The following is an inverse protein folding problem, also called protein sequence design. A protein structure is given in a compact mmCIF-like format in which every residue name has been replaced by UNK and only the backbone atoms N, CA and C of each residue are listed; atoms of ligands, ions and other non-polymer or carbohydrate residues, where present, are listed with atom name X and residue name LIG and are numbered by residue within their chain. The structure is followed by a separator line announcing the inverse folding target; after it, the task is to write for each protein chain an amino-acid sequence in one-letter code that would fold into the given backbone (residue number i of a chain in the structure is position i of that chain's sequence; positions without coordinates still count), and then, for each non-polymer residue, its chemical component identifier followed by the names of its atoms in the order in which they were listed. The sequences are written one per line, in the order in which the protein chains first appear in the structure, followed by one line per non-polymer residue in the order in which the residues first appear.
data_IF_638426677814
#
_entry.id   IF_638426677814
#
_cell.length_a   1.000
_cell.length_b   1.000
_cell.length_c   1.000
_cell.angle_alpha   90.00
_cell.angle_beta   90.00
_cell.angle_gamma   90.00
#
_symmetry.space_group_name_H-M   'P 1'
#
loop_
_entity.id
_entity.type
_entity.pdbx_description
1 polymer ?
#
# COMPACT_ATOMS: atom_id res chain seq x y z
N UNK A 1 0.38 39.96 12.76
CA UNK A 1 0.21 38.11 12.28
C UNK A 1 1.20 37.92 12.01
N UNK A 2 2.78 37.36 12.28
CA UNK A 2 3.71 36.79 11.58
C UNK A 2 3.02 35.62 10.76
N UNK A 3 3.45 35.63 9.26
CA UNK A 3 3.35 34.69 8.56
C UNK A 3 4.60 33.71 9.02
N UNK A 4 4.07 32.80 9.39
CA UNK A 4 5.13 31.34 9.39
C UNK A 4 5.25 30.79 7.97
N UNK A 5 6.04 31.42 7.63
CA UNK A 5 6.96 30.83 6.30
C UNK A 5 7.69 29.21 6.77
N UNK A 6 6.99 28.70 5.63
CA UNK A 6 7.88 27.48 5.80
C UNK A 6 9.05 26.85 5.50
N UNK A 7 10.06 26.52 6.18
CA UNK A 7 11.33 26.51 5.69
C UNK A 7 11.70 26.18 4.82
N UNK A 8 11.11 25.04 4.21
CA UNK A 8 11.20 24.38 3.00
C UNK A 8 10.66 25.13 1.43
N UNK A 9 10.17 26.65 1.10
CA UNK A 9 9.56 26.61 0.04
C UNK A 9 10.28 27.11 -0.69
N UNK A 10 11.89 27.03 -1.13
CA UNK A 10 12.01 27.44 -1.97
C UNK A 10 13.21 25.64 -2.58
N UNK A 11 12.88 24.87 -2.04
CA UNK A 11 13.73 23.37 -2.47
C UNK A 11 13.43 22.41 -3.27
N UNK A 12 11.92 22.95 -3.91
CA UNK A 12 11.37 21.89 -4.82
C UNK A 12 11.73 21.56 -6.40
N UNK A 13 12.65 22.82 -6.83
CA UNK A 13 13.22 22.45 -7.90
C UNK A 13 14.75 21.93 -7.74
N UNK A 14 15.19 21.95 -6.21
CA UNK A 14 16.49 21.14 -5.79
C UNK A 14 15.83 19.32 -5.80
N UNK A 15 14.67 18.83 -5.22
CA UNK A 15 13.65 18.01 -4.82
C UNK A 15 12.97 17.45 -6.31
N UNK A 16 13.46 17.65 -6.96
CA UNK A 16 12.65 17.54 -9.05
C UNK A 16 13.78 16.60 -9.43
N UNK A 17 12.54 15.71 -10.18
CA UNK A 17 13.76 14.90 -11.04
C UNK A 17 13.66 15.34 -12.54
N UNK A 18 14.94 15.62 -13.12
CA UNK A 18 15.37 16.08 -14.73
C UNK A 18 14.36 15.30 -15.48
N UNK A 19 13.81 14.50 -15.17
CA UNK A 19 13.30 12.98 -15.96
C UNK A 19 12.35 13.27 -16.05
N UNK A 20 11.11 13.32 -14.94
CA UNK A 20 9.69 13.61 -15.10
C UNK A 20 9.76 14.58 -14.62
N UNK A 21 10.27 15.27 -14.21
CA UNK A 21 9.69 16.37 -14.15
C UNK A 21 8.66 16.80 -12.76
N UNK A 22 9.13 15.54 -11.88
CA UNK A 22 8.34 15.62 -10.52
C UNK A 22 9.45 15.68 -9.61
N UNK A 23 8.18 16.05 -8.01
CA UNK A 23 9.61 15.22 -6.66
C UNK A 23 10.03 13.78 -6.80
N UNK A 24 11.23 13.72 -6.26
CA UNK A 24 12.16 12.36 -6.32
C UNK A 24 10.89 11.38 -5.87
N UNK A 25 11.05 10.40 -6.68
CA UNK A 25 10.37 8.98 -6.20
C UNK A 25 11.64 7.97 -6.01
N UNK A 26 12.12 7.36 -5.22
CA UNK A 26 13.48 6.70 -4.81
C UNK A 26 15.12 7.17 -5.72
N UNK A 27 14.75 8.85 -5.12
CA UNK A 27 16.60 8.92 -5.33
C UNK A 27 17.44 7.96 -5.94
N UNK A 28 18.38 7.92 -6.86
CA UNK A 28 19.57 7.54 -6.85
C UNK A 28 20.20 8.40 -7.38
N UNK A 29 21.39 8.53 -7.11
CA UNK A 29 22.65 9.22 -7.29
C UNK A 29 23.34 8.52 -7.97
N UNK A 30 23.95 9.18 -9.75
CA UNK A 30 25.17 8.42 -10.33
C UNK A 30 26.36 9.09 -10.10
N UNK A 31 27.29 8.84 -10.62
CA UNK A 31 28.90 9.32 -10.00
C UNK A 31 28.89 10.24 -10.32
N UNK A 32 28.75 10.89 -11.55
CA UNK A 32 28.40 12.51 -11.57
C UNK A 32 28.22 13.20 -11.09
N UNK A 33 26.93 12.84 -9.84
CA UNK A 33 26.52 13.42 -8.94
C UNK A 33 25.25 14.25 -9.21
N UNK A 34 24.80 13.65 -10.60
CA UNK A 34 23.06 13.75 -10.68
C UNK A 34 22.23 12.43 -9.70
N UNK A 35 21.05 13.46 -9.63
CA UNK A 35 20.26 12.40 -9.01
C UNK A 35 18.85 12.17 -9.88
N UNK A 36 18.40 11.21 -9.83
CA UNK A 36 16.67 11.07 -10.65
C UNK A 36 16.38 10.12 -10.13
N UNK A 37 14.63 10.00 -10.38
CA UNK A 37 14.01 8.71 -9.70
C UNK A 37 14.96 7.27 -9.95
N UNK A 38 14.67 6.27 -9.45
CA UNK A 38 15.45 4.97 -9.96
C UNK A 38 14.86 4.61 -11.32
N UNK A 39 13.36 4.18 -11.11
CA UNK A 39 12.55 4.03 -12.56
C UNK A 39 13.06 5.12 -13.65
N UNK A 40 12.87 6.23 -13.63
CA UNK A 40 12.85 7.57 -14.34
C UNK A 40 14.55 6.88 -15.39
N UNK A 41 15.46 6.93 -14.69
CA UNK A 41 16.82 6.47 -14.64
C UNK A 41 17.03 4.84 -15.81
N UNK A 42 16.31 4.03 -15.28
CA UNK A 42 15.65 2.51 -15.98
C UNK A 42 15.81 2.65 -16.90
N UNK A 43 14.45 3.29 -17.00
CA UNK A 43 13.74 3.60 -18.98
C UNK A 43 14.73 4.44 -19.93
N UNK A 44 15.48 5.65 -19.43
CA UNK A 44 16.18 5.91 -19.66
C UNK A 44 17.88 4.90 -20.45
N UNK A 45 17.86 4.34 -19.44
CA UNK A 45 18.88 3.22 -19.79
C UNK A 45 18.31 1.94 -20.53
N UNK A 46 16.86 1.71 -20.70
CA UNK A 46 16.75 0.26 -21.73
C UNK A 46 15.93 0.55 -22.51
N UNK A 47 15.90 1.76 -22.84
CA UNK A 47 15.67 2.42 -24.82
C UNK A 47 16.01 1.45 -25.30
N UNK A 48 15.31 1.80 -26.80
CA UNK A 48 16.16 1.07 -28.11
C UNK A 48 16.89 1.73 -28.88
N UNK A 49 17.46 3.69 -28.54
CA UNK A 49 18.66 3.93 -28.49
C UNK A 49 20.11 3.60 -28.11
N UNK A 50 20.04 3.14 -27.00
CA UNK A 50 21.15 2.43 -26.50
C UNK A 50 22.60 1.92 -27.05
N UNK A 51 22.15 0.89 -28.41
CA UNK A 51 23.08 0.49 -29.01
C UNK A 51 24.17 1.25 -29.51
N UNK A 52 24.01 2.55 -29.28
CA UNK A 52 25.10 3.76 -29.88
C UNK A 52 25.65 4.49 -28.63
N UNK A 53 24.56 4.80 -27.67
CA UNK A 53 25.31 5.56 -26.40
C UNK A 53 25.64 5.02 -24.90
N UNK A 54 25.51 3.62 -24.56
CA UNK A 54 26.03 3.10 -23.35
C UNK A 54 25.59 3.89 -22.60
N UNK A 55 25.67 4.01 -20.92
CA UNK A 55 25.50 4.23 -19.77
C UNK A 55 26.00 5.51 -19.07
N UNK A 56 24.97 6.80 -19.95
CA UNK A 56 25.33 8.23 -19.99
C UNK A 56 23.99 8.44 -18.90
N UNK A 57 24.97 9.70 -18.18
CA UNK A 57 23.86 10.63 -17.42
C UNK A 57 22.69 11.63 -18.21
N UNK A 58 20.96 11.84 -18.25
CA UNK A 58 20.41 12.31 -18.66
C UNK A 58 20.74 13.53 -18.80
N UNK A 59 21.31 14.25 -17.32
CA UNK A 59 21.59 15.89 -17.25
C UNK A 59 22.65 16.46 -17.81
N UNK A 60 24.21 15.79 -17.86
CA UNK A 60 25.10 16.22 -17.78
C UNK A 60 25.94 15.72 -19.24
N UNK A 61 25.26 14.12 -19.87
CA UNK A 61 25.51 13.62 -20.69
C UNK A 61 26.82 13.17 -20.46
N UNK A 62 27.16 13.12 -19.43
CA UNK A 62 28.89 11.74 -18.68
C UNK A 62 28.43 10.58 -19.03
N UNK A 63 29.33 10.24 -19.81
CA UNK A 63 29.34 8.67 -19.84
C UNK A 63 29.74 7.80 -19.18
N UNK A 64 29.32 6.85 -18.89
CA UNK A 64 30.48 5.80 -17.81
C UNK A 64 30.52 4.29 -18.70
N UNK A 65 31.69 4.12 -18.48
CA UNK A 65 32.35 2.67 -19.21
C UNK A 65 31.62 1.60 -18.47
N UNK A 66 31.05 1.50 -17.31
CA UNK A 66 30.30 0.56 -17.13
C UNK A 66 29.13 0.41 -16.81
N UNK A 67 27.64 -0.19 -16.27
CA UNK A 67 26.76 0.15 -15.68
C UNK A 67 27.20 0.29 -14.58
N UNK A 68 26.44 1.73 -14.14
CA UNK A 68 26.66 1.99 -12.51
C UNK A 68 25.33 1.35 -11.46
N UNK A 69 26.21 0.89 -10.57
CA UNK A 69 25.47 0.21 -9.44
C UNK A 69 24.25 1.26 -8.93
N UNK A 70 22.89 1.45 -9.17
CA UNK A 70 21.68 2.29 -8.68
C UNK A 70 21.76 1.68 -7.38
N UNK A 71 21.68 2.75 -6.06
CA UNK A 71 21.64 2.14 -4.95
C UNK A 71 20.66 3.88 -4.79
N UNK A 72 19.44 3.57 -3.78
CA UNK A 72 18.75 4.51 -3.52
C UNK A 72 19.63 5.58 -2.64
N UNK A 73 19.63 7.01 -2.68
CA UNK A 73 20.23 7.58 -1.75
C UNK A 73 19.60 8.19 -0.29
N UNK A 74 19.73 7.37 0.75
CA UNK A 74 19.38 7.59 1.75
C UNK A 74 18.63 8.71 2.69
N UNK A 75 19.68 9.74 2.07
CA UNK A 75 19.72 11.13 2.47
C UNK A 75 19.09 11.82 1.74
N UNK A 76 19.03 11.67 0.25
CA UNK A 76 17.78 12.25 -0.91
C UNK A 76 16.52 12.11 -0.43
N UNK A 77 16.07 10.41 -0.09
CA UNK A 77 14.77 10.15 0.64
C UNK A 77 14.46 10.97 1.40
N UNK A 78 15.32 11.15 2.79
CA UNK A 78 14.83 11.59 3.40
C UNK A 78 14.33 13.11 3.69
N UNK A 79 15.11 13.86 2.91
CA UNK A 79 14.87 15.20 2.17
C UNK A 79 13.99 15.59 1.40
N UNK A 80 13.46 14.32 0.88
CA UNK A 80 12.31 14.65 0.02
C UNK A 80 11.16 14.35 1.12
N UNK A 81 11.40 13.22 1.42
CA UNK A 81 9.81 13.05 2.87
C UNK A 81 9.90 14.32 3.81
N UNK A 82 10.70 14.95 4.20
CA UNK A 82 10.70 15.84 4.88
C UNK A 82 9.80 17.40 4.51
N UNK A 83 9.87 17.41 3.06
CA UNK A 83 10.08 18.16 2.05
C UNK A 83 8.09 18.14 1.82
N UNK A 84 8.24 17.05 1.84
CA UNK A 84 6.56 16.22 1.21
C UNK A 84 5.29 16.73 2.31
N UNK A 85 5.93 16.22 3.76
CA UNK A 85 5.34 16.14 4.94
C UNK A 85 5.19 18.42 5.23
N UNK A 86 6.10 18.95 4.97
CA UNK A 86 5.97 20.07 5.16
C UNK A 86 5.20 21.23 3.78
N UNK A 87 4.84 20.76 2.62
CA UNK A 87 3.94 20.63 1.71
C UNK A 87 2.60 20.70 1.65
N UNK A 88 2.70 19.14 2.43
CA UNK A 88 1.52 18.47 2.51
C UNK A 88 1.99 18.60 4.20
N UNK A 89 1.14 19.37 5.15
CA UNK A 89 1.19 18.99 6.47
C UNK A 89 0.09 17.86 6.77
N UNK A 90 0.48 16.94 7.58
CA UNK A 90 -0.57 16.06 8.16
C UNK A 90 -0.85 17.00 9.00
N UNK A 91 -2.71 17.46 8.58
CA UNK A 91 -3.84 17.42 8.74
C UNK A 91 -3.50 16.22 10.00
N UNK A 92 -2.96 16.65 11.36
CA UNK A 92 -3.04 16.31 12.64
C UNK A 92 -1.02 15.91 13.15
N UNK A 93 -1.46 16.73 14.30
CA UNK A 93 -0.35 16.36 15.22
C UNK A 93 0.30 14.90 15.84
N UNK A 94 1.61 15.10 15.83
CA UNK A 94 2.09 13.68 16.29
C UNK A 94 2.14 12.90 17.28
N UNK A 95 1.00 12.88 17.93
CA UNK A 95 0.65 11.82 19.26
C UNK A 95 0.09 11.04 18.88
N UNK A 96 -0.20 9.87 19.21
CA UNK A 96 -1.07 8.50 18.82
C UNK A 96 -1.58 8.12 18.10
N UNK A 97 -1.68 8.04 16.41
CA UNK A 97 -1.80 7.44 15.49
C UNK A 97 -2.28 5.85 16.60
N UNK A 98 -3.41 5.90 17.06
CA UNK A 98 -4.29 5.00 16.96
C UNK A 98 -4.64 5.07 15.48
N UNK A 99 -4.55 4.63 14.77
CA UNK A 99 -4.90 4.31 13.19
C UNK A 99 -6.10 4.43 12.96
N UNK A 100 -7.17 5.20 13.09
CA UNK A 100 -8.69 5.30 12.27
C UNK A 100 -8.74 3.98 11.07
N UNK A 101 -9.95 3.34 11.79
CA UNK A 101 -10.19 2.65 10.01
C UNK A 101 -11.00 3.40 9.35
N UNK A 102 -9.89 3.55 8.19
CA UNK A 102 -11.09 4.06 7.39
C UNK A 102 -10.42 4.81 6.34
N UNK A 103 -9.18 4.83 5.61
CA UNK A 103 -8.42 5.20 4.58
C UNK A 103 -8.19 3.96 3.64
N UNK A 104 -9.27 3.31 2.94
CA UNK A 104 -8.80 2.39 2.01
C UNK A 104 -9.12 2.86 0.80
N UNK A 105 -8.62 2.71 -0.38
CA UNK A 105 -8.70 2.93 -1.39
C UNK A 105 -9.95 2.14 -2.26
N UNK A 106 -10.42 2.78 -3.09
CA UNK A 106 -11.50 1.51 -4.21
C UNK A 106 -10.99 0.93 -5.44
N UNK A 107 -11.02 -0.50 -4.92
CA UNK A 107 -10.10 -0.91 -5.84
C UNK A 107 -10.86 -0.82 -7.65
N UNK A 108 -12.33 -0.33 -8.25
CA UNK A 108 -12.27 -0.31 -9.08
C UNK A 108 -12.24 1.23 -9.55
N UNK A 109 -11.60 2.49 -8.90
CA UNK A 109 -11.38 3.43 -9.34
C UNK A 109 -9.92 3.74 -10.01
N UNK A 110 -9.69 4.80 -11.11
CA UNK A 110 -7.78 4.92 -11.27
C UNK A 110 -7.49 5.39 -10.12
N UNK A 111 -5.91 4.68 -10.37
CA UNK A 111 -4.91 5.41 -9.37
C UNK A 111 -5.06 6.38 -8.39
N UNK A 112 -5.51 7.38 -8.92
CA UNK A 112 -6.08 8.87 -8.30
C UNK A 112 -7.79 8.66 -7.73
N UNK A 113 -7.92 7.78 -7.03
CA UNK A 113 -9.53 7.12 -7.03
C UNK A 113 -10.36 7.53 -5.76
N UNK A 114 -11.21 7.74 -5.43
CA UNK A 114 -11.99 7.42 -4.34
C UNK A 114 -11.77 6.61 -3.52
N UNK A 115 -12.33 7.13 -2.24
CA UNK A 115 -11.72 6.52 -0.88
C UNK A 115 -12.64 5.35 -0.90
N UNK A 116 -12.87 4.09 -0.63
CA UNK A 116 -13.96 3.16 -0.34
C UNK A 116 -14.38 3.58 0.97
N UNK A 117 -15.86 3.04 1.02
CA UNK A 117 -16.51 3.15 1.63
C UNK A 117 -17.00 1.93 2.38
N UNK A 118 -17.44 0.99 1.91
CA UNK A 118 -17.85 -0.55 2.08
C UNK A 118 -16.68 -1.69 1.69
N UNK A 119 -16.35 -2.64 2.13
CA UNK A 119 -15.60 -3.63 1.49
C UNK A 119 -16.32 -4.66 1.29
N UNK A 120 -16.99 -5.17 0.29
CA UNK A 120 -17.55 -6.50 -0.30
C UNK A 120 -16.86 -7.71 0.31
N UNK A 121 -17.25 -8.39 0.83
CA UNK A 121 -16.55 -9.44 1.34
C UNK A 121 -17.01 -11.24 -0.30
N UNK A 122 -17.85 -10.98 -0.11
CA UNK A 122 -18.22 -11.70 -1.77
C UNK A 122 -17.12 -11.16 -2.76
N UNK A 123 -17.31 -9.99 -3.09
CA UNK A 123 -16.04 -9.49 -4.36
C UNK A 123 -14.90 -9.40 -4.00
N UNK A 124 -14.72 -8.98 -2.73
CA UNK A 124 -13.39 -9.01 -2.19
C UNK A 124 -12.51 -7.91 -2.79
N UNK A 125 -13.58 -7.30 -2.72
CA UNK A 125 -13.04 -5.85 -3.27
C UNK A 125 -13.53 -4.49 -2.48
N UNK A 126 -12.94 -3.26 -2.35
CA UNK A 126 -12.99 -1.93 -1.29
C UNK A 126 -14.39 -1.19 -3.01
N UNK A 127 -15.16 -0.49 -2.23
CA UNK A 127 -15.66 0.30 -3.13
C UNK A 127 -16.07 1.46 -2.56
N UNK A 128 -15.98 2.33 -3.46
CA UNK A 128 -15.85 4.04 -2.95
C UNK A 128 -17.84 4.15 -3.34
N UNK A 129 -18.32 5.45 -3.12
CA UNK A 129 -20.06 5.62 -3.03
C UNK A 129 -20.43 5.11 -4.40
N UNK A 130 -20.17 5.37 -5.39
CA UNK A 130 -20.30 5.28 -7.09
C UNK A 130 -20.15 3.82 -7.34
N UNK A 131 -19.23 3.20 -6.93
CA UNK A 131 -19.06 1.89 -7.08
C UNK A 131 -19.77 0.90 -6.44
N UNK A 132 -20.24 1.35 -5.09
CA UNK A 132 -21.17 0.85 -4.01
C UNK A 132 -22.58 0.88 -4.87
N UNK A 133 -23.08 1.58 -5.39
CA UNK A 133 -24.04 2.23 -5.84
C UNK A 133 -24.99 0.89 -6.60
N UNK A 134 -24.36 -0.56 -7.30
CA UNK A 134 -24.97 -1.71 -7.92
C UNK A 134 -25.11 -2.70 -6.86
N UNK A 135 -24.13 -2.71 -5.37
CA UNK A 135 -24.32 -3.54 -4.35
C UNK A 135 -25.66 -3.19 -3.60
N UNK A 136 -26.21 -2.13 -3.69
CA UNK A 136 -27.31 -1.75 -2.73
C UNK A 136 -28.42 -1.77 -3.45
N UNK A 137 -28.52 -1.28 -4.95
CA UNK A 137 -29.18 -1.12 -5.79
C UNK A 137 -29.51 -1.97 -6.74
N UNK A 138 -29.43 -3.23 -7.09
CA UNK A 138 -29.31 -4.32 -7.62
C UNK A 138 -29.65 -5.48 -6.79
N UNK A 139 -30.25 -6.34 -7.53
CA UNK A 139 -30.80 -7.84 -6.73
C UNK A 139 -30.05 -8.87 -7.12
N UNK A 140 -29.04 -8.59 -8.02
CA UNK A 140 -28.30 -9.50 -8.54
C UNK A 140 -26.88 -9.41 -7.08
N UNK A 141 -26.82 -8.52 -6.80
CA UNK A 141 -25.86 -8.53 -5.05
C UNK A 141 -26.72 -8.12 -3.85
N UNK A 142 -27.40 -8.14 -3.60
CA UNK A 142 -28.40 -8.34 -2.29
C UNK A 142 -27.57 -9.20 -1.74
N UNK A 143 -27.22 -10.36 -1.88
CA UNK A 143 -26.77 -11.35 -1.22
C UNK A 143 -25.01 -11.05 -0.73
N UNK A 144 -24.74 -9.95 -1.39
CA UNK A 144 -23.06 -9.80 -1.11
C UNK A 144 -22.83 -9.23 0.39
N UNK A 145 -22.49 -9.40 1.41
CA UNK A 145 -21.72 -9.31 2.29
C UNK A 145 -20.69 -7.79 2.69
N UNK A 146 -21.75 -6.98 2.83
CA UNK A 146 -20.76 -5.35 3.03
C UNK A 146 -20.55 -5.31 4.19
N UNK A 147 -19.33 -4.44 4.77
CA UNK A 147 -18.54 -3.95 6.01
C UNK A 147 -17.70 -3.10 5.57
N UNK A 148 -17.21 -2.46 6.73
CA UNK A 148 -16.47 -1.61 6.93
C UNK A 148 -15.00 -1.93 6.09
N UNK A 149 -14.29 -0.59 5.55
CA UNK A 149 -13.49 -0.56 4.54
C UNK A 149 -12.18 -1.47 5.53
N UNK A 150 -11.54 -2.58 4.61
CA UNK A 150 -10.93 -3.44 5.63
C UNK A 150 -8.93 -2.92 4.67
N UNK A 151 -8.48 -2.32 5.27
CA UNK A 151 -7.53 -2.00 4.62
C UNK A 151 -6.09 -2.89 3.97
N UNK A 152 -6.01 -4.23 4.39
CA UNK A 152 -5.58 -5.69 4.39
C UNK A 152 -6.32 -6.22 3.86
N UNK A 153 -7.04 -6.32 3.15
CA UNK A 153 -8.26 -6.89 2.10
C UNK A 153 -7.26 -8.05 1.63
N UNK A 154 -5.77 -7.75 1.01
CA UNK A 154 -4.83 -8.75 0.19
C UNK A 154 -4.57 -9.71 1.25
N UNK A 155 -3.84 -9.62 2.33
CA UNK A 155 -3.41 -10.27 3.25
C UNK A 155 -4.45 -11.44 4.01
N UNK A 156 -5.49 -10.64 4.01
CA UNK A 156 -6.78 -11.51 4.76
C UNK A 156 -7.02 -12.22 3.38
N UNK A 157 -6.45 -12.69 2.04
CA UNK A 157 -6.87 -13.85 1.31
C UNK A 157 -6.10 -14.96 0.97
N UNK A 158 -7.06 -16.07 1.23
CA UNK A 158 -5.82 -17.46 0.75
C UNK A 158 -5.47 -17.17 -0.40
N UNK A 159 -4.15 -17.41 -0.89
CA UNK A 159 -3.20 -17.12 -2.07
C UNK A 159 -3.76 -18.27 -2.79
N UNK A 160 -4.19 -19.14 -2.38
CA UNK A 160 -4.38 -20.61 -3.52
C UNK A 160 -6.30 -20.40 -3.87
N UNK A 161 -7.06 -19.82 -3.01
CA UNK A 161 -8.43 -19.82 -2.81
C UNK A 161 -8.86 -18.49 -3.21
N UNK A 162 -8.25 -17.75 -3.82
CA UNK A 162 -8.72 -16.51 -3.05
C UNK A 162 -9.94 -15.73 -2.25
N UNK A 163 -10.16 -16.20 -1.16
CA UNK A 163 -10.92 -16.48 -0.23
C UNK A 163 -10.76 -16.17 1.03
N UNK A 164 -11.59 -15.15 1.92
CA UNK A 164 -10.95 -14.96 3.44
C UNK A 164 -10.52 -15.75 4.04
N UNK A 165 -9.57 -15.69 4.87
CA UNK A 165 -8.77 -16.37 5.73
C UNK A 165 -9.82 -16.37 7.08
N UNK A 166 -10.98 -17.26 7.76
CA UNK A 166 -11.89 -17.63 8.59
C UNK A 166 -11.14 -18.51 9.86
N UNK A 167 -10.12 -19.49 9.50
CA UNK A 167 -10.07 -19.95 10.42
C UNK A 167 -8.18 -20.30 10.72
N UNK A 168 -8.28 -20.45 11.63
CA UNK A 168 -6.66 -20.81 12.30
C UNK A 168 -6.51 -22.31 12.43
N UNK A 169 -5.09 -22.88 11.33
CA UNK A 169 -5.13 -24.36 11.82
C UNK A 169 -3.44 -24.00 13.04
N UNK A 170 -3.91 -24.87 14.17
CA UNK A 170 -3.16 -24.84 15.27
C UNK A 170 -1.72 -25.83 14.87
N UNK A 171 -2.00 -26.65 14.59
CA UNK A 171 -0.79 -27.57 13.81
C UNK A 171 0.08 -27.10 12.71
N UNK A 172 -0.26 -26.35 11.98
CA UNK A 172 0.30 -25.40 10.66
C UNK A 172 0.61 -24.00 11.16
N UNK A 173 -0.08 -23.46 12.24
CA UNK A 173 0.33 -22.02 12.69
C UNK A 173 -0.09 -21.71 11.82
N UNK A 174 -0.86 -21.60 10.65
CA UNK A 174 -1.81 -20.79 9.80
C UNK A 174 -2.87 -20.24 9.60
N UNK A 175 -3.40 -18.84 8.88
CA UNK A 175 -4.70 -19.12 9.14
C UNK A 175 -5.30 -19.56 7.63
N UNK A 176 -6.17 -19.88 6.99
CA UNK A 176 -7.01 -20.87 6.44
C UNK A 176 -8.31 -20.50 5.87
N UNK A 177 -8.84 -20.68 4.95
CA UNK A 177 -10.12 -20.09 4.64
C UNK A 177 -11.12 -21.27 4.41
N UNK A 178 -12.21 -21.19 4.57
CA UNK A 178 -13.46 -22.06 4.13
C UNK A 178 -13.28 -23.11 3.11
N UNK A 179 -12.14 -22.88 2.29
CA UNK A 179 -12.42 -23.80 1.04
C UNK A 179 -10.68 -24.90 1.93
N UNK A 180 -9.85 -24.28 2.33
CA UNK A 180 -8.92 -24.71 3.14
C UNK A 180 -8.98 -25.87 4.44
N UNK A 181 -10.26 -25.52 5.17
CA UNK A 181 -10.55 -26.17 6.10
C UNK A 181 -10.91 -27.84 5.30
N UNK A 182 -11.32 -27.77 4.10
CA UNK A 182 -11.74 -29.32 3.68
C UNK A 182 -10.17 -30.17 3.63
N UNK A 183 -9.09 -29.56 3.61
CA UNK A 183 -8.04 -29.76 3.49
C UNK A 183 -7.25 -30.29 4.70
N UNK A 184 -7.83 -29.71 5.76
CA UNK A 184 -7.56 -29.41 6.59
C UNK A 184 -7.90 -30.17 8.32
N UNK A 185 -8.86 -31.16 7.32
CA UNK A 185 -9.80 -31.66 8.24
C UNK A 185 -9.64 -32.58 9.63
N UNK A 186 -8.48 -33.06 9.50
CA UNK A 186 -7.63 -33.64 10.41
C UNK A 186 -7.62 -32.93 11.59
N UNK A 187 -6.97 -31.57 11.00
CA UNK A 187 -6.07 -30.96 11.67
C UNK A 187 -7.10 -30.28 13.19
N UNK A 188 -6.57 -29.88 13.90
CA UNK A 188 -7.26 -29.09 15.10
C UNK A 188 -7.68 -27.59 14.39
N UNK A 189 -8.47 -26.85 14.02
CA UNK A 189 -8.80 -25.45 13.17
C UNK A 189 -9.90 -25.15 14.13
N UNK A 190 -9.35 -23.85 14.51
CA UNK A 190 -10.52 -22.72 15.37
C UNK A 190 -11.49 -21.82 14.51
N UNK A 191 -12.81 -22.08 13.97
CA UNK A 191 -13.74 -21.09 13.70
C UNK A 191 -13.93 -20.10 14.28
N UNK A 192 -14.44 -18.67 14.06
CA UNK A 192 -15.09 -17.89 14.53
C UNK A 192 -16.28 -18.02 15.11
N UNK A 193 -16.91 -19.11 14.35
CA UNK A 193 -18.43 -19.33 15.09
C UNK A 193 -18.84 -20.29 16.30
N UNK A 194 -17.59 -20.94 16.49
CA UNK A 194 -18.25 -22.41 17.68
C UNK A 194 -17.77 -21.85 19.12
N UNK A 195 -17.88 -20.67 19.40
CA UNK A 195 -17.82 -20.20 20.80
C UNK A 195 -19.03 -19.29 20.96
N UNK A 196 -20.40 -19.78 20.54
CA UNK A 196 -21.77 -19.46 21.27
C UNK A 196 -21.71 -19.89 22.75
N UNK A 197 -21.06 -20.46 23.48
CA UNK A 197 -21.43 -20.60 24.97
C UNK A 197 -20.83 -19.83 25.38
N UNK A 198 -20.11 -18.74 25.39
CA UNK A 198 -19.87 -17.59 26.82
C UNK A 198 -20.25 -16.73 26.64
N UNK A 199 -21.16 -16.16 26.63
CA UNK A 199 -21.61 -14.58 26.50
C UNK A 199 -21.08 -13.56 27.32
N UNK A 200 -20.07 -13.39 27.20
CA UNK A 200 -19.02 -12.09 27.91
C UNK A 200 -18.36 -11.98 26.76
N UNK A 201 -17.95 -12.33 25.76
CA UNK A 201 -16.63 -12.13 24.85
C UNK A 201 -16.92 -11.96 23.41
N UNK A 202 -17.74 -10.61 23.37
CA UNK A 202 -17.85 -9.96 21.80
C UNK A 202 -16.62 -9.52 21.50
N UNK A 203 -16.04 -8.65 22.30
CA UNK A 203 -14.86 -7.38 22.11
C UNK A 203 -13.27 -8.64 22.08
N UNK A 204 -12.98 -9.13 22.64
CA UNK A 204 -11.80 -10.02 23.07
C UNK A 204 -11.50 -10.86 21.94
N UNK A 205 -12.69 -11.10 21.37
CA UNK A 205 -12.07 -12.41 20.05
C UNK A 205 -11.64 -11.93 18.65
N UNK A 206 -12.20 -10.80 18.11
CA UNK A 206 -12.28 -10.03 16.90
C UNK A 206 -10.83 -9.71 16.99
N UNK A 207 -10.37 -9.19 18.59
CA UNK A 207 -9.27 -8.70 18.93
C UNK A 207 -7.66 -9.64 19.23
N UNK A 208 -7.93 -10.97 19.38
CA UNK A 208 -7.07 -12.04 19.12
C UNK A 208 -6.05 -12.46 17.61
N UNK A 209 -7.81 -12.31 16.36
CA UNK A 209 -7.36 -12.36 15.34
C UNK A 209 -6.09 -10.79 15.15
N UNK A 210 -7.49 -9.86 15.29
CA UNK A 210 -6.75 -8.52 14.84
C UNK A 210 -4.85 -8.97 15.51
N UNK A 211 -4.79 -9.48 16.45
CA UNK A 211 -3.26 -9.43 17.24
C UNK A 211 -2.53 -10.44 16.78
N UNK A 212 -3.21 -11.82 16.31
CA UNK A 212 -2.22 -12.63 15.45
C UNK A 212 -1.79 -12.09 14.17
N UNK A 213 -3.13 -11.10 13.53
CA UNK A 213 -2.21 -10.16 12.68
C UNK A 213 -1.42 -9.08 12.64
N UNK A 214 -0.91 -9.00 13.71
CA UNK A 214 -0.15 -7.73 14.59
C UNK A 214 1.34 -8.02 14.51
N UNK A 215 1.49 -9.50 14.70
CA UNK A 215 2.63 -10.15 14.86
C UNK A 215 3.46 -11.56 14.18
N UNK A 216 2.55 -11.29 12.56
CA UNK A 216 3.18 -11.85 11.45
C UNK A 216 3.48 -11.11 10.47
#
# INVERSE_FOLDING_TARGET
MAASVSPLCGLEEDLTCSICLGVFEFPVTVPCGHSFCLSCLQQFWCGDRQFLLGFTCPQCRTAFTTKPELKKNNVLCTVVEEFLRSRNPPECSPEKQLQQPGDVACDSCPPRGNRATRTCLTCMASFCPNHLEPHQNSAAFQSHQLREPLRDLQERKCEEHSKILEFFCEEHSKCICSLCLLSHKLCRTASMEDTKKDKEVKGRKQYLIERLWKYN
#
